data_IF_354732482713
#
_entry.id   IF_354732482713
#
_cell.length_a   1.000
_cell.length_b   1.000
_cell.length_c   1.000
_cell.angle_alpha   90.00
_cell.angle_beta   90.00
_cell.angle_gamma   90.00
#
_symmetry.space_group_name_H-M   'P 1'
#
loop_
_entity.id
_entity.type
_entity.pdbx_description
1 polymer ?
#
# COMPACT_ATOMS: atom_id res chain seq x y z
N UNK A 1 14.46 14.53 -4.60
CA UNK A 1 12.63 15.03 -4.64
C UNK A 1 12.20 13.69 -4.58
N UNK A 2 11.35 13.35 -3.88
CA UNK A 2 10.38 12.10 -3.71
C UNK A 2 9.72 12.02 -5.08
N UNK A 3 9.52 11.02 -5.58
CA UNK A 3 9.14 10.63 -6.60
C UNK A 3 7.83 9.97 -6.31
N UNK A 4 6.54 10.34 -6.69
CA UNK A 4 5.07 9.73 -6.51
C UNK A 4 5.17 8.12 -6.79
N UNK A 5 6.64 7.63 -7.61
CA UNK A 5 6.32 5.96 -7.96
C UNK A 5 7.49 5.56 -6.94
N UNK A 6 8.73 6.07 -6.42
CA UNK A 6 9.40 5.38 -5.12
C UNK A 6 8.52 5.73 -4.00
N UNK A 7 7.80 6.61 -3.86
CA UNK A 7 6.62 6.94 -2.87
C UNK A 7 5.82 5.49 -2.34
N UNK A 8 5.18 5.19 -3.78
CA UNK A 8 4.36 4.10 -3.37
C UNK A 8 4.96 2.64 -3.22
N UNK A 9 6.28 2.63 -3.96
CA UNK A 9 7.04 1.29 -3.44
C UNK A 9 7.75 1.67 -2.00
N UNK A 10 7.88 2.86 -1.64
CA UNK A 10 7.62 2.67 0.09
C UNK A 10 6.71 2.56 0.53
N UNK A 11 5.47 2.99 0.42
CA UNK A 11 3.99 2.56 1.01
C UNK A 11 3.58 1.27 1.14
N UNK A 12 4.10 0.49 -0.20
CA UNK A 12 4.12 -0.60 -0.71
C UNK A 12 4.80 -1.56 0.69
N UNK A 13 5.72 -1.19 0.62
CA UNK A 13 6.93 -1.98 2.09
C UNK A 13 6.55 -1.95 3.05
N UNK A 14 6.07 -0.37 3.42
CA UNK A 14 5.13 -0.19 5.11
C UNK A 14 3.91 -0.98 4.65
N UNK A 15 3.41 -1.27 4.37
CA UNK A 15 2.17 -1.78 4.43
C UNK A 15 2.40 -3.29 4.76
N UNK A 16 3.40 -4.20 3.99
CA UNK A 16 3.24 -5.28 3.99
C UNK A 16 4.16 -5.33 5.32
N UNK A 17 4.89 -4.47 6.08
CA UNK A 17 5.49 -4.73 7.37
C UNK A 17 4.58 -4.51 8.32
N UNK A 18 3.24 -3.92 7.97
CA UNK A 18 2.14 -3.65 8.86
C UNK A 18 1.30 -4.79 9.17
N UNK A 19 1.28 -5.57 8.08
CA UNK A 19 0.56 -6.53 7.57
C UNK A 19 0.94 -7.97 8.47
N UNK A 20 2.62 -7.72 8.19
CA UNK A 20 3.14 -8.75 8.83
C UNK A 20 3.37 -8.99 10.36
N UNK A 21 3.08 -7.62 11.06
CA UNK A 21 3.03 -6.69 12.39
C UNK A 21 1.95 -7.52 12.96
N UNK A 22 0.75 -7.20 12.05
CA UNK A 22 -0.30 -7.10 12.50
C UNK A 22 -0.75 -9.18 12.61
N UNK A 23 -0.11 -9.79 11.78
CA UNK A 23 -0.40 -11.45 11.85
C UNK A 23 0.23 -11.76 12.64
N UNK A 24 1.91 -11.28 13.36
CA UNK A 24 2.35 -11.81 14.64
C UNK A 24 1.59 -10.91 15.49
N UNK A 25 1.11 -10.34 16.08
CA UNK A 25 -0.36 -9.80 16.91
C UNK A 25 -1.15 -10.71 16.84
N UNK A 26 -1.70 -11.08 15.76
CA UNK A 26 -2.75 -11.90 16.07
C UNK A 26 -2.43 -13.47 17.06
N UNK A 27 -1.10 -13.96 16.02
CA UNK A 27 -0.51 -15.38 16.62
C UNK A 27 0.27 -14.96 18.13
N UNK A 28 0.77 -13.76 18.28
CA UNK A 28 1.04 -13.80 19.74
C UNK A 28 -0.77 -14.03 21.20
N UNK A 29 -1.56 -13.37 20.48
CA UNK A 29 -2.94 -12.86 21.23
C UNK A 29 -3.36 -14.77 21.37
N UNK A 30 -3.24 -14.77 20.12
CA UNK A 30 -3.57 -16.78 20.36
C UNK A 30 -3.24 -17.27 21.81
N UNK A 31 -1.56 -17.07 21.85
CA UNK A 31 -0.46 -18.03 22.08
C UNK A 31 -0.34 -17.64 23.77
N UNK A 32 -1.21 -16.42 24.44
CA UNK A 32 -0.87 -15.58 25.43
C UNK A 32 -1.99 -15.89 26.46
N UNK A 33 -2.80 -16.75 25.69
CA UNK A 33 -3.60 -16.86 27.12
C UNK A 33 -3.47 -17.23 28.58
N UNK A 34 -1.81 -17.87 28.73
CA UNK A 34 -1.56 -18.24 30.20
C UNK A 34 -0.92 -17.02 30.36
N UNK A 35 -0.61 -16.02 30.48
CA UNK A 35 0.10 -15.09 30.58
C UNK A 35 -0.53 -13.56 30.57
N UNK A 36 -1.50 -13.95 30.19
CA UNK A 36 -2.29 -11.85 29.71
C UNK A 36 -3.47 -12.16 29.99
N UNK A 37 -4.12 -11.06 30.36
CA UNK A 37 -5.75 -10.66 30.41
C UNK A 37 -6.18 -10.81 28.63
N UNK A 38 -7.45 -11.73 28.29
CA UNK A 38 -7.81 -11.49 27.33
C UNK A 38 -8.03 -9.82 26.94
N UNK A 39 -8.47 -9.03 27.60
CA UNK A 39 -8.43 -8.03 27.54
C UNK A 39 -6.95 -7.18 26.94
N UNK A 40 -5.98 -7.18 27.84
CA UNK A 40 -4.77 -7.03 26.86
C UNK A 40 -4.05 -7.69 25.72
N UNK A 41 -4.54 -8.85 25.36
CA UNK A 41 -4.40 -9.46 24.26
C UNK A 41 -5.22 -8.44 22.47
N UNK A 42 -6.99 -8.31 23.56
CA UNK A 42 -7.51 -7.80 22.01
C UNK A 42 -7.00 -6.68 22.08
N UNK A 43 -6.27 -5.96 22.97
CA UNK A 43 -6.60 -4.35 22.70
C UNK A 43 -4.85 -3.99 21.91
N UNK A 44 -4.02 -4.68 22.38
CA UNK A 44 -2.83 -5.15 20.95
C UNK A 44 -3.62 -5.66 19.65
N UNK A 45 -3.82 -6.34 19.17
CA UNK A 45 -4.85 -6.55 18.57
C UNK A 45 -5.53 -5.64 17.38
N UNK A 46 -6.34 -4.92 18.42
CA UNK A 46 -7.06 -3.46 17.70
C UNK A 46 -5.62 -2.98 17.18
N UNK A 47 -4.77 -2.46 18.31
CA UNK A 47 -3.78 -1.60 17.96
C UNK A 47 -3.38 -1.51 16.44
N UNK A 48 -2.91 -3.21 16.10
CA UNK A 48 -1.91 -3.63 14.87
C UNK A 48 -2.91 -3.82 13.98
N UNK A 49 -4.40 -3.71 14.18
CA UNK A 49 -5.32 -3.86 13.06
C UNK A 49 -5.77 -2.50 12.54
N UNK A 50 -5.12 -1.09 13.32
CA UNK A 50 -5.43 0.56 13.38
C UNK A 50 -4.26 0.17 12.48
N UNK A 51 -2.91 -0.30 12.76
CA UNK A 51 -1.92 0.60 11.97
C UNK A 51 -2.15 -0.12 10.38
N UNK A 52 -2.40 -1.14 10.47
CA UNK A 52 -2.71 -2.05 9.13
C UNK A 52 -3.76 -0.87 8.15
N UNK A 53 -5.07 -0.75 8.73
CA UNK A 53 -5.56 0.21 8.07
C UNK A 53 -5.09 1.65 7.87
N UNK A 54 -4.70 2.13 8.55
CA UNK A 54 -4.11 3.38 8.53
C UNK A 54 -2.20 3.74 7.18
N UNK A 55 -1.73 2.26 7.10
CA UNK A 55 -1.00 2.10 6.19
C UNK A 55 -1.53 1.58 4.73
N UNK A 56 -2.40 1.21 4.78
CA UNK A 56 -3.81 0.85 3.84
C UNK A 56 -3.95 2.33 2.79
N UNK A 57 -4.92 3.08 4.14
CA UNK A 57 -5.01 4.04 3.29
C UNK A 57 -3.78 4.95 2.80
N UNK A 58 -2.42 5.06 3.63
CA UNK A 58 -1.39 6.10 2.89
C UNK A 58 -0.96 5.01 1.64
N UNK A 59 -1.24 3.56 1.38
CA UNK A 59 -0.77 2.90 0.21
C UNK A 59 -1.55 3.26 -0.79
N UNK A 60 -3.09 3.37 -0.68
CA UNK A 60 -3.90 4.11 -1.85
C UNK A 60 -4.04 5.03 -2.18
N UNK A 61 -3.68 6.05 -1.33
CA UNK A 61 -3.13 7.69 -1.79
C UNK A 61 -1.59 7.62 -2.64
N UNK A 62 -0.52 7.20 -2.21
CA UNK A 62 0.59 7.00 -3.10
C UNK A 62 0.01 6.40 -4.49
N UNK A 63 -0.58 5.14 -4.54
CA UNK A 63 -1.02 4.86 -5.92
C UNK A 63 -1.42 5.14 -6.94
N UNK A 64 -2.60 6.31 -5.82
CA UNK A 64 -3.11 7.26 -6.89
C UNK A 64 -2.50 8.29 -7.10
N UNK A 65 -1.40 9.28 -6.51
CA UNK A 65 -0.67 9.48 -6.88
C UNK A 65 0.45 9.10 -7.92
N UNK A 66 0.69 8.17 -8.12
CA UNK A 66 1.43 7.72 -8.67
C UNK A 66 0.51 7.10 -10.20
N UNK A 67 -0.41 6.85 -9.96
CA UNK A 67 -1.00 6.42 -11.14
C UNK A 67 -1.17 8.14 -12.17
N UNK A 68 -1.56 8.93 -11.62
CA UNK A 68 -1.41 10.35 -12.45
C UNK A 68 -0.33 11.04 -12.32
N UNK A 69 0.66 10.46 -11.87
CA UNK A 69 1.85 10.93 -12.41
C UNK A 69 2.63 9.86 -13.78
N UNK A 70 2.31 8.17 -13.84
CA UNK A 70 2.22 8.21 -15.13
C UNK A 70 1.34 8.12 -16.43
N UNK A 71 0.15 8.76 -15.76
CA UNK A 71 -0.64 9.10 -16.91
C UNK A 71 0.04 10.46 -17.65
N UNK A 72 0.08 11.40 -16.40
CA UNK A 72 1.25 12.49 -17.02
C UNK A 72 2.46 12.46 -17.80
N UNK A 73 2.91 11.69 -17.88
CA UNK A 73 4.36 10.80 -18.03
C UNK A 73 3.68 10.33 -19.83
N UNK A 74 2.63 9.49 -19.48
CA UNK A 74 2.32 9.20 -20.75
C UNK A 74 2.00 10.14 -21.86
N UNK A 75 1.40 11.07 -21.55
CA UNK A 75 0.95 12.11 -22.21
C UNK A 75 2.22 12.96 -23.07
N UNK A 76 3.29 13.41 -21.92
CA UNK A 76 4.59 13.88 -22.41
C UNK A 76 4.97 12.64 -23.54
N UNK A 77 4.99 11.92 -22.94
CA UNK A 77 5.85 10.44 -24.04
C UNK A 77 5.22 10.83 -25.60
N UNK A 78 3.77 10.58 -25.43
CA UNK A 78 3.25 10.62 -26.38
C UNK A 78 3.34 11.82 -27.57
N UNK A 79 3.38 13.05 -27.11
CA UNK A 79 3.46 14.36 -27.29
C UNK A 79 4.89 14.18 -27.95
N UNK A 80 5.93 13.40 -27.46
CA UNK A 80 7.49 13.84 -27.85
C UNK A 80 7.12 12.39 -29.24
N UNK A 81 6.11 11.66 -29.27
CA UNK A 81 6.10 10.73 -30.35
C UNK A 81 7.21 9.86 -29.92
N UNK A 82 7.04 9.06 -28.20
CA UNK A 82 7.48 8.21 -27.85
C UNK A 82 6.31 7.08 -27.41
N UNK A 83 5.50 6.45 -28.46
CA UNK A 83 4.26 5.60 -28.18
C UNK A 83 4.62 4.33 -27.28
N UNK A 84 6.13 3.79 -27.14
CA UNK A 84 6.20 2.80 -26.53
C UNK A 84 6.49 3.40 -24.98
N UNK A 85 7.08 4.40 -24.83
CA UNK A 85 6.80 4.75 -23.13
C UNK A 85 5.88 5.17 -23.01
N UNK A 86 5.06 6.40 -24.02
CA UNK A 86 3.36 6.17 -23.01
C UNK A 86 2.75 4.98 -22.85
N UNK A 87 2.65 3.70 -23.67
CA UNK A 87 2.19 2.47 -23.63
C UNK A 87 2.83 1.86 -22.13
N UNK A 88 3.87 2.27 -21.73
CA UNK A 88 4.46 1.47 -20.71
C UNK A 88 3.85 2.50 -19.16
N UNK A 89 4.07 3.55 -19.33
CA UNK A 89 3.06 4.54 -18.64
C UNK A 89 1.99 4.13 -17.88
N UNK A 90 1.32 3.85 -19.17
CA UNK A 90 -0.34 3.39 -18.71
C UNK A 90 -0.71 2.48 -18.51
N UNK A 91 0.53 1.07 -18.90
CA UNK A 91 0.64 0.20 -18.27
C UNK A 91 0.32 0.06 -16.58
N UNK A 92 1.47 0.89 -16.14
CA UNK A 92 2.39 1.11 -15.04
C UNK A 92 0.90 2.02 -14.19
N UNK A 93 0.10 2.58 -14.87
CA UNK A 93 -1.22 3.50 -14.09
C UNK A 93 -2.10 2.83 -13.96
N UNK A 94 -2.47 1.50 -15.01
CA UNK A 94 -3.69 1.05 -14.54
C UNK A 94 -3.10 -0.72 -13.59
N UNK A 95 -1.77 -0.91 -13.45
CA UNK A 95 -1.62 -1.76 -12.68
C UNK A 95 -1.86 -0.91 -11.12
N UNK A 96 -1.11 0.16 -10.87
CA UNK A 96 -1.33 1.32 -9.96
C UNK A 96 -3.06 0.87 -9.37
N UNK A 97 -3.81 1.42 -10.37
CA UNK A 97 -5.44 1.34 -10.33
C UNK A 97 -5.94 -0.23 -9.52
N UNK A 98 -5.39 -1.27 -10.54
CA UNK A 98 -5.65 -2.39 -10.04
C UNK A 98 -5.37 -2.81 -8.56
N UNK A 99 -3.98 -2.73 -8.12
CA UNK A 99 -4.01 -2.87 -6.57
C UNK A 99 -4.66 -1.80 -5.54
N UNK A 100 -5.05 -0.33 -6.06
CA UNK A 100 -5.76 0.24 -5.34
C UNK A 100 -7.15 -0.47 -4.85
N UNK A 101 -7.51 -0.97 -6.12
CA UNK A 101 -8.70 -1.66 -5.99
C UNK A 101 -9.17 -2.49 -5.04
N UNK A 102 -7.77 -3.88 -5.43
CA UNK A 102 -7.83 -4.69 -4.29
C UNK A 102 -7.42 -4.01 -2.60
N UNK A 103 -6.83 -3.04 -2.31
CA UNK A 103 -6.74 -2.72 -1.46
C UNK A 103 -8.64 -2.12 -0.84
N UNK A 104 -9.18 -1.75 -1.08
CA UNK A 104 -10.60 -1.78 -1.20
C UNK A 104 -11.57 -2.92 -0.96
N UNK A 105 -11.24 -4.23 -1.31
CA UNK A 105 -12.38 -5.19 -1.23
C UNK A 105 -11.74 -6.26 -0.12
#
# INVERSE_FOLDING_TARGET
MDDPISRAAAALARAAQAAEAAARARARAQAATSRETVAEAEERRLHAEERLAAARAELAKALERSRNAHLAAAQMDAERGDDDGAARHRAAAHEDRREREDLAS
#
